data_IF_200575814861
#
_entry.id   IF_200575814861
#
_cell.length_a   1.000
_cell.length_b   1.000
_cell.length_c   1.000
_cell.angle_alpha   90.00
_cell.angle_beta   90.00
_cell.angle_gamma   90.00
#
_symmetry.space_group_name_H-M   'P 1'
#
loop_
_entity.id
_entity.type
_entity.pdbx_description
1 polymer ?
#
# COMPACT_ATOMS: atom_id res chain seq x y z
N UNK A 1 19.39 -1.42 17.14
CA UNK A 1 18.93 -1.40 15.84
C UNK A 1 18.21 -2.66 15.63
N UNK A 2 17.17 -3.49 15.36
CA UNK A 2 16.45 -4.07 15.28
C UNK A 2 16.08 -4.40 13.77
N UNK A 3 16.89 -5.67 13.25
CA UNK A 3 16.63 -6.16 11.76
C UNK A 3 15.08 -6.10 11.18
N UNK A 4 14.65 -4.72 10.65
CA UNK A 4 13.52 -4.64 9.93
C UNK A 4 13.50 -5.22 8.53
N UNK A 5 15.13 -5.87 7.93
CA UNK A 5 15.32 -6.07 6.75
C UNK A 5 14.67 -6.99 6.27
N UNK A 6 14.16 -8.22 6.77
CA UNK A 6 13.48 -9.53 6.20
C UNK A 6 11.54 -9.45 6.64
N UNK A 7 11.66 -8.67 7.28
CA UNK A 7 10.32 -8.99 7.51
C UNK A 7 8.75 -8.50 7.14
N UNK A 8 8.34 -9.14 5.75
CA UNK A 8 7.87 -7.71 4.86
C UNK A 8 6.48 -7.07 5.80
N UNK A 9 5.95 -5.98 5.80
CA UNK A 9 5.32 -5.15 6.51
C UNK A 9 3.73 -6.26 6.07
N UNK A 10 3.56 -6.69 4.90
CA UNK A 10 2.45 -7.52 5.14
C UNK A 10 2.45 -8.75 5.78
N UNK A 11 3.51 -9.41 6.41
CA UNK A 11 4.03 -10.32 7.02
C UNK A 11 4.17 -10.14 8.65
N UNK A 12 3.97 -8.47 9.08
CA UNK A 12 4.26 -7.53 10.11
C UNK A 12 3.00 -7.69 10.74
N UNK A 13 2.30 -8.78 11.60
CA UNK A 13 1.30 -8.89 12.20
C UNK A 13 1.11 -7.53 13.75
N UNK A 14 2.23 -6.96 13.52
CA UNK A 14 2.24 -6.30 14.48
C UNK A 14 3.18 -4.55 14.04
N UNK A 15 2.88 -4.44 12.76
CA UNK A 15 3.43 -3.19 12.13
C UNK A 15 1.96 -2.17 12.57
N UNK A 16 2.98 -1.21 13.42
CA UNK A 16 1.68 0.20 13.39
C UNK A 16 0.86 0.97 12.63
N UNK A 17 -0.46 1.93 12.61
CA UNK A 17 -1.31 2.31 11.78
C UNK A 17 -0.54 2.89 10.98
N UNK A 18 0.74 4.18 11.56
CA UNK A 18 1.73 5.20 11.04
C UNK A 18 2.40 3.88 9.54
N UNK A 19 2.91 3.10 10.22
CA UNK A 19 4.02 1.94 9.37
C UNK A 19 3.11 1.90 8.12
N UNK A 20 1.50 0.87 8.42
CA UNK A 20 1.36 0.43 7.28
C UNK A 20 0.44 1.25 6.82
N UNK A 21 0.75 2.76 6.98
CA UNK A 21 0.09 3.71 6.07
C UNK A 21 1.29 4.97 5.72
N UNK A 22 2.47 4.66 5.81
CA UNK A 22 3.64 5.02 5.36
C UNK A 22 3.79 4.10 3.76
N UNK A 23 4.01 2.36 4.40
CA UNK A 23 4.22 1.87 2.98
C UNK A 23 3.33 1.71 2.21
N UNK A 24 1.63 2.26 2.43
CA UNK A 24 0.76 2.28 1.72
C UNK A 24 0.87 3.05 0.57
N UNK A 25 1.54 4.55 1.02
CA UNK A 25 2.07 5.49 0.04
C UNK A 25 2.49 5.32 -0.63
N UNK A 26 4.23 4.80 -0.36
CA UNK A 26 5.18 4.32 -1.50
C UNK A 26 4.65 3.47 -2.50
N UNK A 27 4.05 2.07 -1.93
CA UNK A 27 3.07 1.21 -2.94
C UNK A 27 2.40 2.10 -4.11
N UNK A 28 1.28 3.50 -3.56
CA UNK A 28 0.37 3.77 -4.59
C UNK A 28 1.16 4.71 -4.98
N UNK A 29 2.03 5.61 -4.71
CA UNK A 29 2.98 6.30 -5.40
C UNK A 29 4.36 5.69 -6.45
N UNK A 30 4.30 4.61 -5.86
CA UNK A 30 5.26 3.88 -7.37
C UNK A 30 4.01 3.20 -8.33
N UNK A 31 3.14 3.01 -7.77
CA UNK A 31 2.05 2.40 -8.91
C UNK A 31 1.53 3.24 -9.70
N UNK A 32 1.39 4.94 -9.23
CA UNK A 32 0.93 5.80 -9.91
C UNK A 32 1.96 6.50 -10.67
N UNK A 33 3.51 6.53 -10.61
CA UNK A 33 4.74 6.59 -11.25
C UNK A 33 4.52 5.91 -12.33
N UNK A 34 4.86 3.79 -12.19
CA UNK A 34 4.65 3.38 -13.27
C UNK A 34 3.75 3.57 -13.98
N UNK A 35 2.59 3.81 -13.49
CA UNK A 35 1.02 3.90 -14.84
C UNK A 35 1.61 4.71 -15.31
N UNK A 36 2.08 5.99 -15.26
CA UNK A 36 2.17 7.68 -16.10
C UNK A 36 3.49 6.92 -16.95
N UNK A 37 4.72 6.51 -16.53
CA UNK A 37 5.59 6.01 -17.71
C UNK A 37 5.40 5.00 -18.28
N UNK A 38 4.29 4.01 -18.22
CA UNK A 38 3.95 3.37 -19.00
C UNK A 38 2.90 4.05 -20.23
N UNK A 39 2.13 4.80 -19.72
CA UNK A 39 0.96 6.32 -20.64
C UNK A 39 1.87 6.67 -21.27
N UNK A 40 3.28 7.06 -21.29
CA UNK A 40 3.83 7.56 -21.78
C UNK A 40 5.15 7.32 -22.83
N UNK A 41 5.23 5.97 -22.46
CA UNK A 41 5.85 5.01 -23.70
C UNK A 41 4.85 4.46 -24.42
N UNK A 42 3.50 4.40 -24.41
CA UNK A 42 2.34 3.91 -25.36
C UNK A 42 2.06 4.78 -26.38
N UNK A 43 2.47 6.30 -25.80
CA UNK A 43 2.42 7.50 -26.56
C UNK A 43 3.07 7.64 -28.00
N UNK A 44 4.35 7.35 -27.64
CA UNK A 44 6.03 7.50 -28.06
C UNK A 44 6.17 6.23 -29.06
N UNK A 45 4.86 5.31 -28.82
CA UNK A 45 5.30 4.02 -29.62
C UNK A 45 4.17 4.55 -31.08
N UNK A 46 4.87 4.55 -32.02
CA UNK A 46 4.74 4.22 -33.59
C UNK A 46 4.29 3.65 -33.97
N UNK A 47 4.44 1.84 -33.12
CA UNK A 47 4.54 0.97 -34.09
C UNK A 47 3.74 -0.45 -33.30
N UNK A 48 4.13 -1.75 -34.03
CA UNK A 48 3.22 -3.10 -33.18
C UNK A 48 3.40 -3.06 -32.27
N UNK A 49 3.31 -2.07 -31.05
CA UNK A 49 4.14 -2.54 -29.83
C UNK A 49 3.71 -4.02 -29.02
N UNK A 50 4.64 -4.61 -28.62
CA UNK A 50 4.12 -6.05 -28.02
C UNK A 50 3.39 -5.38 -26.56
N UNK A 51 1.97 -5.60 -27.00
CA UNK A 51 1.28 -5.77 -25.64
C UNK A 51 1.46 -6.62 -25.16
N UNK A 52 2.17 -7.76 -24.95
CA UNK A 52 2.24 -8.67 -23.73
C UNK A 52 3.37 -8.33 -22.84
N UNK A 53 4.12 -6.98 -23.28
CA UNK A 53 4.77 -6.39 -21.95
C UNK A 53 4.23 -5.77 -21.42
N UNK A 54 3.49 -4.91 -22.20
CA UNK A 54 2.38 -3.69 -21.38
C UNK A 54 0.97 -4.35 -20.45
N UNK A 55 0.48 -5.70 -20.75
CA UNK A 55 -0.43 -6.45 -19.79
C UNK A 55 0.38 -6.71 -18.54
N UNK A 56 1.84 -7.50 -19.01
CA UNK A 56 2.68 -7.60 -17.76
C UNK A 56 2.81 -6.62 -16.91
N UNK A 57 2.98 -5.58 -17.35
CA UNK A 57 3.39 -3.94 -16.63
C UNK A 57 2.18 -3.74 -15.95
N UNK A 58 1.17 -3.72 -16.51
CA UNK A 58 -0.29 -3.18 -15.91
C UNK A 58 -0.66 -4.30 -14.87
N UNK A 59 -0.46 -5.73 -14.56
CA UNK A 59 -0.16 -6.61 -13.64
C UNK A 59 0.37 -5.82 -12.76
N UNK A 60 1.41 -5.66 -13.13
CA UNK A 60 2.64 -5.24 -11.97
C UNK A 60 1.86 -3.66 -11.01
N UNK A 61 1.54 -3.04 -11.84
CA UNK A 61 0.59 -2.12 -11.15
C UNK A 61 -0.42 -2.06 -10.51
N UNK A 62 -1.13 -3.15 -10.71
CA UNK A 62 -2.71 -3.75 -10.03
C UNK A 62 -2.18 -4.03 -8.80
N UNK A 63 -0.61 -4.96 -8.48
CA UNK A 63 -0.07 -6.06 -7.86
C UNK A 63 0.32 -4.60 -6.41
N UNK A 64 1.17 -3.27 -7.12
CA UNK A 64 1.29 -2.38 -6.29
C UNK A 64 0.35 -2.06 -5.59
N UNK A 65 -1.24 -1.53 -6.53
CA UNK A 65 -1.93 -1.05 -5.77
C UNK A 65 -2.91 -1.66 -4.46
N UNK A 66 -2.97 -2.63 -5.26
CA UNK A 66 -3.36 -4.49 -3.88
C UNK A 66 -2.49 -4.18 -2.54
N UNK A 67 -1.15 -4.17 -2.69
CA UNK A 67 -0.69 -3.26 -1.81
C UNK A 67 -0.92 -2.75 -0.62
N UNK A 68 -0.57 -1.55 -1.06
CA UNK A 68 -1.17 -0.54 -0.97
C UNK A 68 -2.65 -0.36 0.07
N UNK A 69 -3.70 -0.71 -1.09
CA UNK A 69 -5.29 -1.37 -0.18
C UNK A 69 -4.94 -2.18 1.25
N UNK A 70 -4.20 -3.09 1.01
CA UNK A 70 -4.44 -4.16 1.89
C UNK A 70 -3.54 -3.20 3.34
N UNK A 71 -2.46 -2.45 3.28
CA UNK A 71 -2.08 -2.09 4.07
C UNK A 71 -2.75 -0.91 4.58
N UNK A 72 -3.86 0.32 3.56
CA UNK A 72 -4.46 0.93 4.20
C UNK A 72 -5.95 0.44 5.03
N UNK A 73 -6.38 -0.91 4.93
CA UNK A 73 -7.58 -1.41 5.07
C UNK A 73 -7.03 -2.40 6.81
N UNK A 74 -5.78 -2.55 7.17
CA UNK A 74 -5.15 -2.85 7.99
C UNK A 74 -5.07 -1.42 8.91
N UNK A 75 -4.70 -0.33 8.42
CA UNK A 75 -4.45 0.57 9.51
C UNK A 75 -5.74 1.13 10.15
N UNK A 76 -6.83 1.15 8.85
CA UNK A 76 -8.01 1.47 9.27
C UNK A 76 -8.62 0.58 10.64
N UNK A 77 -8.51 -1.31 10.02
CA UNK A 77 -8.55 -1.94 11.37
C UNK A 77 -8.20 -1.83 12.37
N UNK A 78 -7.18 -1.39 12.85
CA UNK A 78 -6.38 -1.03 14.18
C UNK A 78 -6.77 0.45 14.46
N UNK A 79 -7.36 1.23 13.95
CA UNK A 79 -7.96 2.51 14.48
C UNK A 79 -9.16 2.24 15.03
N UNK A 80 -10.25 1.70 13.93
CA UNK A 80 -11.58 1.19 14.65
C UNK A 80 -11.39 0.27 15.40
N UNK A 81 -10.33 -0.32 16.17
CA UNK A 81 -10.33 -1.75 16.83
C UNK A 81 -9.67 -1.36 18.25
N UNK A 82 -8.43 -0.51 17.95
CA UNK A 82 -7.82 0.44 19.34
C UNK A 82 -7.92 1.30 19.67
N UNK A 83 -9.64 2.03 19.34
CA UNK A 83 -9.96 3.04 20.00
C UNK A 83 -9.96 2.97 21.48
N UNK A 84 -9.62 3.49 21.94
CA UNK A 84 -10.07 3.15 23.64
C UNK A 84 -11.43 3.61 23.72
N UNK A 85 -12.41 2.53 24.20
CA UNK A 85 -13.69 2.44 24.58
C UNK A 85 -13.98 3.72 25.76
N UNK A 86 -13.99 4.89 24.94
CA UNK A 86 -14.14 6.52 25.75
C UNK A 86 -15.43 6.34 27.00
N UNK A 87 -15.67 5.77 28.07
CA UNK A 87 -16.46 4.90 28.91
C UNK A 87 -16.27 4.93 30.24
N UNK A 88 -14.90 4.52 30.21
CA UNK A 88 -14.91 4.33 31.80
C UNK A 88 -14.14 5.30 32.98
N UNK A 89 -14.68 6.79 32.82
CA UNK A 89 -13.84 7.21 33.79
C UNK A 89 -14.91 6.73 34.95
N UNK A 90 -14.76 5.74 35.63
CA UNK A 90 -15.36 5.70 37.09
C UNK A 90 -14.83 7.44 37.76
N UNK A 91 -16.29 7.61 38.31
CA UNK A 91 -16.58 8.68 38.92
C UNK A 91 -16.76 8.06 40.72
N UNK A 92 -15.27 8.04 41.16
CA UNK A 92 -15.23 7.58 42.78
C UNK A 92 -15.28 9.12 43.30
N UNK A 93 -16.29 9.07 44.33
CA UNK A 93 -17.05 10.28 45.01
C UNK A 93 -15.92 10.76 46.16
#
# INVERSE_FOLDING_TARGET
MKDTNERWILEDDDASTDALLNEAGEWLAYAQGTASLLAEWMRDDEGEGDHRELSLALGGVAAMMAVGRICVQRAHTQVLFDSPQRGDVSHEG
#
